data_IF_264867745538
#
_entry.id   IF_264867745538
#
_cell.length_a   1.000
_cell.length_b   1.000
_cell.length_c   1.000
_cell.angle_alpha   90.00
_cell.angle_beta   90.00
_cell.angle_gamma   90.00
#
_symmetry.space_group_name_H-M   'P 1'
#
loop_
_entity.id
_entity.type
_entity.pdbx_description
1 polymer ?
#
# COMPACT_ATOMS: atom_id res chain seq x y z
N UNK A 1 -24.63 -24.50 -7.47
CA UNK A 1 -24.36 -23.25 -8.15
C UNK A 1 -23.15 -22.79 -7.83
N UNK A 2 -22.73 -22.02 -8.29
CA UNK A 2 -21.06 -21.75 -7.72
C UNK A 2 -21.56 -20.64 -6.39
N UNK A 3 -20.34 -21.07 -5.40
CA UNK A 3 -20.14 -20.62 -4.13
C UNK A 3 -19.96 -18.59 -4.55
N UNK A 4 -20.88 -17.85 -4.20
CA UNK A 4 -20.77 -16.60 -4.01
C UNK A 4 -19.64 -15.76 -3.64
N UNK A 5 -19.19 -15.37 -3.44
CA UNK A 5 -17.82 -14.35 -2.96
C UNK A 5 -18.50 -12.69 -3.02
N UNK A 6 -18.71 -12.53 -1.54
CA UNK A 6 -18.75 -10.86 -1.72
C UNK A 6 -17.67 -10.33 -1.17
N UNK A 7 -17.52 -9.33 -2.00
CA UNK A 7 -15.91 -8.33 -1.74
C UNK A 7 -16.41 -6.90 -0.79
N UNK A 8 -15.94 -6.36 0.23
CA UNK A 8 -16.02 -4.98 0.36
C UNK A 8 -15.08 -4.35 0.01
N UNK A 9 -15.33 -3.21 -0.79
CA UNK A 9 -14.16 -2.44 -0.84
C UNK A 9 -13.25 -2.44 -2.03
N UNK A 10 -13.79 -1.85 -3.37
CA UNK A 10 -12.97 -1.81 -4.68
C UNK A 10 -11.35 -1.08 -4.72
N UNK A 11 -11.11 -1.32 -3.85
CA UNK A 11 -9.33 -0.67 -3.80
C UNK A 11 -8.86 -1.95 -4.63
N UNK A 12 -7.55 -1.26 -4.82
CA UNK A 12 -6.61 -2.54 -5.37
C UNK A 12 -6.44 -4.06 -4.86
N UNK A 13 -6.52 -3.85 -3.30
CA UNK A 13 -6.94 -5.57 -2.31
C UNK A 13 -7.75 -5.80 -3.15
N UNK A 14 -9.10 -5.49 -3.03
CA UNK A 14 -10.41 -5.98 -3.65
C UNK A 14 -10.36 -6.54 -4.83
N UNK A 15 -9.87 -5.24 -5.39
CA UNK A 15 -9.93 -6.39 -7.08
C UNK A 15 -8.85 -7.21 -7.13
N UNK A 16 -7.90 -7.26 -6.67
CA UNK A 16 -7.18 -8.07 -7.02
C UNK A 16 -7.73 -10.14 -6.33
N UNK A 17 -8.35 -9.78 -4.98
CA UNK A 17 -8.86 -10.86 -4.76
C UNK A 17 -9.95 -11.29 -5.33
N UNK A 18 -10.99 -10.21 -6.31
CA UNK A 18 -11.67 -10.79 -7.23
C UNK A 18 -11.41 -11.16 -8.34
N UNK A 19 -10.05 -10.72 -8.85
CA UNK A 19 -9.46 -11.27 -10.38
C UNK A 19 -9.01 -12.56 -9.93
N UNK A 20 -8.30 -13.07 -8.63
CA UNK A 20 -7.92 -14.77 -8.84
C UNK A 20 -9.31 -15.37 -8.27
N UNK A 21 -10.15 -15.04 -7.73
CA UNK A 21 -11.41 -16.06 -7.68
C UNK A 21 -11.88 -16.11 -8.49
N UNK A 22 -12.51 -14.95 -9.61
CA UNK A 22 -12.83 -15.21 -10.49
C UNK A 22 -12.08 -15.89 -11.68
N UNK A 23 -11.00 -15.91 -12.00
CA UNK A 23 -10.13 -17.07 -12.60
C UNK A 23 -10.39 -18.33 -12.18
N UNK A 24 -10.96 -18.78 -10.39
CA UNK A 24 -11.59 -19.85 -10.32
C UNK A 24 -12.45 -20.20 -10.63
N UNK A 25 -13.32 -19.59 -10.68
CA UNK A 25 -14.59 -19.92 -10.90
C UNK A 25 -15.96 -19.96 -9.91
N UNK A 26 -15.60 -19.03 -9.30
CA UNK A 26 -16.50 -17.94 -8.28
C UNK A 26 -17.35 -16.89 -8.18
N UNK A 27 -18.53 -17.08 -8.08
CA UNK A 27 -19.61 -15.54 -8.49
C UNK A 27 -18.66 -14.81 -7.77
N UNK A 28 -18.95 -13.95 -8.19
CA UNK A 28 -17.98 -12.41 -7.29
C UNK A 28 -18.72 -11.17 -7.40
N UNK A 29 -18.94 -10.96 -6.31
CA UNK A 29 -19.90 -9.65 -5.99
C UNK A 29 -18.71 -8.25 -5.04
N UNK A 30 -18.81 -7.26 -5.80
CA UNK A 30 -18.05 -6.51 -5.36
C UNK A 30 -18.98 -5.30 -4.79
N UNK A 31 -18.84 -4.45 -3.73
CA UNK A 31 -19.93 -3.49 -2.91
C UNK A 31 -18.59 -2.65 -2.71
N UNK A 32 -18.82 -1.16 -2.81
CA UNK A 32 -17.87 0.09 -3.01
C UNK A 32 -18.46 0.96 -2.69
N UNK A 33 -18.39 1.48 -1.28
CA UNK A 33 -19.00 2.72 -1.14
C UNK A 33 -19.04 4.19 -1.89
N UNK A 34 -17.95 4.34 -2.57
CA UNK A 34 -17.77 5.30 -3.53
C UNK A 34 -17.90 4.63 -4.62
N UNK A 35 -17.03 6.07 -5.67
CA UNK A 35 -16.56 5.11 -6.85
C UNK A 35 -15.13 4.96 -6.78
N UNK A 36 -14.40 3.81 -7.82
CA UNK A 36 -13.15 3.29 -7.56
C UNK A 36 -12.03 4.17 -8.00
N UNK A 37 -12.42 5.59 -8.02
CA UNK A 37 -11.33 6.41 -8.46
C UNK A 37 -10.70 7.35 -6.99
N UNK A 38 -11.33 7.25 -6.48
CA UNK A 38 -11.42 8.02 -5.25
C UNK A 38 -10.83 7.83 -3.94
N UNK A 39 -10.16 6.22 -4.05
CA UNK A 39 -9.56 5.43 -2.83
C UNK A 39 -7.67 6.02 -3.26
N UNK A 40 -6.82 5.36 -2.08
CA UNK A 40 -6.27 5.13 -1.31
C UNK A 40 -5.08 4.70 -2.73
N UNK A 41 -5.79 3.59 -3.16
CA UNK A 41 -5.29 2.58 -3.83
C UNK A 41 -5.23 3.69 -5.58
N UNK A 42 -5.88 4.66 -6.01
CA UNK A 42 -5.54 5.36 -6.94
C UNK A 42 -4.89 6.47 -6.94
N UNK A 43 -4.66 6.97 -5.88
CA UNK A 43 -3.38 8.49 -5.86
C UNK A 43 -2.05 7.66 -5.29
N UNK A 44 -1.96 6.29 -5.26
CA UNK A 44 -0.91 5.53 -4.83
C UNK A 44 0.24 5.73 -5.49
N UNK A 45 1.61 5.69 -4.90
CA UNK A 45 2.56 6.30 -5.72
C UNK A 45 3.30 5.19 -6.95
N UNK A 46 2.69 4.17 -6.96
CA UNK A 46 2.84 3.14 -8.28
C UNK A 46 3.96 2.55 -7.93
N UNK A 47 4.50 2.36 -7.33
CA UNK A 47 5.75 0.94 -6.48
C UNK A 47 5.13 -0.16 -6.53
N UNK A 48 6.01 -1.40 -7.22
CA UNK A 48 5.64 -2.42 -6.59
C UNK A 48 7.38 -3.21 -6.32
N UNK A 49 7.50 -3.28 -4.88
CA UNK A 49 9.03 -2.86 -4.65
C UNK A 49 9.56 -4.14 -3.66
N UNK A 50 10.30 -5.30 -4.21
CA UNK A 50 10.55 -6.28 -3.08
C UNK A 50 11.79 -5.70 -2.79
N UNK A 51 12.50 -4.48 -2.53
CA UNK A 51 13.23 -3.65 -2.10
C UNK A 51 12.97 -3.51 -0.29
N UNK A 52 11.29 -2.91 -0.05
CA UNK A 52 10.17 -2.67 0.80
C UNK A 52 10.76 -3.79 1.91
N UNK A 53 11.39 -4.60 2.11
CA UNK A 53 11.39 -5.88 3.02
C UNK A 53 11.60 -5.09 4.20
N UNK A 54 11.69 -4.31 4.52
CA UNK A 54 11.89 -3.67 6.22
C UNK A 54 10.67 -3.32 6.87
N UNK A 55 9.96 -4.34 7.69
CA UNK A 55 8.67 -3.97 8.72
C UNK A 55 8.61 -2.18 8.85
N UNK A 56 7.45 -1.65 8.93
CA UNK A 56 7.57 -0.15 9.40
C UNK A 56 8.08 0.20 11.05
N UNK A 57 7.22 -1.15 11.83
CA UNK A 57 7.58 -1.23 12.91
C UNK A 57 9.42 -1.86 13.40
N UNK A 58 10.14 -0.52 13.26
CA UNK A 58 11.63 -1.12 13.40
C UNK A 58 12.80 -0.55 14.50
N UNK A 59 13.20 -1.26 14.85
CA UNK A 59 14.35 -0.37 16.19
C UNK A 59 14.53 1.19 15.68
N UNK A 60 14.64 1.76 16.52
CA UNK A 60 14.97 3.53 16.53
C UNK A 60 14.05 4.40 15.91
N UNK A 61 12.74 3.57 15.09
CA UNK A 61 11.49 4.17 14.47
C UNK A 61 10.78 5.34 15.56
N UNK A 62 10.82 4.84 16.82
CA UNK A 62 10.22 5.57 18.13
C UNK A 62 11.01 6.67 18.20
N UNK A 63 11.90 7.16 18.30
CA UNK A 63 12.99 8.00 18.78
C UNK A 63 12.84 9.23 17.09
N UNK A 64 13.26 8.84 16.01
CA UNK A 64 12.98 9.27 15.05
C UNK A 64 11.44 10.07 14.93
N UNK A 65 10.73 9.07 15.24
CA UNK A 65 8.82 9.37 14.91
C UNK A 65 8.90 11.01 16.34
N UNK A 66 9.42 10.89 17.41
CA UNK A 66 9.45 11.74 18.35
C UNK A 66 10.21 13.32 17.94
N UNK A 67 10.92 12.97 17.39
CA UNK A 67 12.37 14.19 16.91
C UNK A 67 11.50 14.55 15.38
N UNK A 68 10.72 14.13 14.52
CA UNK A 68 9.92 14.62 13.49
C UNK A 68 8.91 15.31 13.89
N UNK A 69 8.11 14.98 15.32
CA UNK A 69 7.15 15.31 15.66
C UNK A 69 7.38 16.82 15.67
N UNK A 70 8.75 17.25 15.91
CA UNK A 70 8.61 18.51 16.81
C UNK A 70 8.81 19.50 15.49
N UNK A 71 8.73 19.23 14.22
CA UNK A 71 9.08 19.68 12.96
C UNK A 71 7.47 19.56 11.85
N UNK A 72 7.18 20.93 12.06
CA UNK A 72 5.81 21.06 10.94
C UNK A 72 5.54 20.17 9.98
N UNK A 73 6.54 20.31 9.18
CA UNK A 73 7.39 20.12 8.11
C UNK A 73 8.10 18.55 7.40
N UNK A 74 7.74 18.01 8.84
CA UNK A 74 8.50 16.72 9.11
C UNK A 74 7.54 15.48 8.37
N UNK A 75 8.21 14.21 7.78
CA UNK A 75 7.49 12.99 6.77
C UNK A 75 6.91 12.85 7.70
N UNK A 76 6.69 12.71 9.04
CA UNK A 76 5.87 11.99 10.07
C UNK A 76 5.05 12.87 10.97
N UNK A 77 4.04 12.45 11.43
CA UNK A 77 3.48 13.55 12.26
C UNK A 77 2.12 12.54 13.28
N UNK A 78 2.45 12.86 14.39
CA UNK A 78 0.79 12.10 14.90
C UNK A 78 -0.05 13.38 15.52
N UNK A 79 -1.43 13.40 15.19
CA UNK A 79 -2.50 14.74 15.73
C UNK A 79 -2.46 14.53 16.96
N UNK A 80 -1.95 15.01 18.39
CA UNK A 80 -2.91 14.41 19.87
C UNK A 80 -4.26 14.81 19.80
N UNK A 81 -4.98 13.66 20.40
CA UNK A 81 -6.00 13.13 20.55
C UNK A 81 -6.18 12.15 21.40
N UNK A 82 -7.56 12.36 22.69
CA UNK A 82 -7.81 11.07 23.13
C UNK A 82 -8.64 10.07 22.40
N UNK A 83 -7.62 9.08 22.32
CA UNK A 83 -8.32 8.02 21.34
C UNK A 83 -8.12 6.67 21.80
N UNK A 84 -8.82 5.87 22.10
CA UNK A 84 -8.31 4.40 23.02
C UNK A 84 -7.55 3.78 21.63
N UNK A 85 -7.92 3.78 20.71
CA UNK A 85 -7.43 2.64 20.12
C UNK A 85 -6.71 3.22 19.19
N UNK A 86 -5.80 4.78 19.02
CA UNK A 86 -4.63 5.50 19.02
C UNK A 86 -3.98 5.21 20.15
N UNK A 87 -4.19 4.74 21.39
CA UNK A 87 -3.17 4.75 22.38
C UNK A 87 -2.90 2.81 22.61
N UNK A 88 -3.89 2.02 22.47
CA UNK A 88 -3.70 0.88 22.00
C UNK A 88 -2.66 0.29 20.99
N UNK A 89 -2.96 0.59 19.73
CA UNK A 89 -1.98 0.46 18.68
C UNK A 89 -0.92 1.15 19.16
N UNK A 90 -0.67 2.50 19.69
CA UNK A 90 0.67 3.06 19.89
C UNK A 90 1.78 2.21 20.78
N UNK A 91 0.80 1.75 21.77
CA UNK A 91 1.96 0.33 22.79
C UNK A 91 1.55 -0.62 21.93
N UNK A 92 1.17 -1.06 21.23
CA UNK A 92 0.98 -2.09 20.60
C UNK A 92 2.69 -1.86 19.11
N UNK A 93 2.27 -1.30 18.78
CA UNK A 93 3.29 -0.63 17.51
C UNK A 93 4.90 -0.28 18.57
N UNK A 94 5.10 0.02 19.82
CA UNK A 94 6.51 0.32 20.67
C UNK A 94 6.58 -1.18 20.77
N UNK A 95 5.82 -1.68 21.26
CA UNK A 95 6.26 -3.53 21.58
C UNK A 95 6.90 -3.66 20.50
N UNK A 96 5.78 -3.88 19.03
CA UNK A 96 6.84 -4.44 18.31
C UNK A 96 7.88 -3.65 17.66
N UNK A 97 8.33 -2.89 17.81
CA UNK A 97 9.03 -1.84 17.36
C UNK A 97 10.83 -2.31 17.99
N UNK A 98 11.38 -3.32 17.98
CA UNK A 98 12.19 -3.77 18.71
C UNK A 98 12.54 -4.91 17.18
N UNK A 99 14.15 -5.72 17.23
CA UNK A 99 15.39 -5.79 16.43
C UNK A 99 14.28 -7.35 16.41
N UNK A 100 14.09 -8.48 17.51
CA UNK A 100 13.27 -9.80 17.03
C UNK A 100 12.18 -9.95 16.52
N UNK A 101 11.11 -8.51 16.82
CA UNK A 101 10.24 -8.37 15.89
C UNK A 101 10.53 -8.42 14.36
N UNK A 102 11.24 -7.02 14.06
CA UNK A 102 11.29 -6.82 12.81
C UNK A 102 12.35 -8.50 11.66
N UNK A 103 12.77 -8.71 12.71
CA UNK A 103 13.91 -10.05 12.27
C UNK A 103 13.02 -11.16 11.96
N UNK A 104 12.12 -11.32 12.92
CA UNK A 104 10.93 -12.55 12.32
C UNK A 104 10.18 -12.16 11.34
N UNK A 105 9.87 -10.97 11.13
CA UNK A 105 8.52 -10.34 10.34
C UNK A 105 9.14 -10.13 9.24
N UNK A 106 10.60 -9.80 8.63
CA UNK A 106 11.43 -9.92 7.44
C UNK A 106 10.99 -11.10 6.66
N UNK A 107 11.38 -11.96 6.75
CA UNK A 107 11.16 -13.25 5.68
C UNK A 107 9.59 -13.36 5.28
N UNK A 108 8.90 -13.04 6.62
CA UNK A 108 7.31 -13.18 5.78
C UNK A 108 7.25 -11.91 5.03
N UNK A 109 7.69 -10.84 4.91
CA UNK A 109 7.15 -9.61 4.04
C UNK A 109 8.29 -9.51 3.14
N UNK A 110 9.23 -10.19 2.94
CA UNK A 110 9.78 -10.54 1.32
C UNK A 110 9.46 -11.62 1.14
N UNK A 111 8.72 -12.55 1.63
CA UNK A 111 8.25 -14.00 0.59
C UNK A 111 6.83 -13.58 0.04
N UNK A 112 5.84 -12.96 0.80
CA UNK A 112 4.85 -11.94 -0.34
C UNK A 112 5.01 -10.90 -1.10
N UNK A 113 6.26 -10.02 -0.96
CA UNK A 113 6.33 -9.13 -1.57
C UNK A 113 6.79 -9.62 -3.07
N UNK A 114 7.74 -10.74 -3.19
CA UNK A 114 8.46 -11.52 -4.22
C UNK A 114 7.04 -12.06 -5.05
N UNK A 115 6.15 -13.31 -4.26
CA UNK A 115 4.95 -13.54 -4.70
C UNK A 115 4.23 -12.89 -5.57
N UNK A 116 3.60 -11.53 -4.85
CA UNK A 116 3.49 -10.15 -5.18
C UNK A 116 3.77 -9.30 -6.57
N UNK A 117 5.00 -9.45 -6.57
CA UNK A 117 5.82 -8.93 -7.96
C UNK A 117 5.67 -10.13 -9.27
N UNK A 118 6.07 -11.21 -8.82
CA UNK A 118 5.58 -12.27 -9.61
C UNK A 118 4.66 -12.21 -10.74
N UNK A 119 3.46 -12.52 -9.78
CA UNK A 119 2.10 -12.37 -9.77
C UNK A 119 1.69 -11.01 -10.52
N UNK A 120 2.43 -9.79 -10.56
CA UNK A 120 2.20 -8.97 -10.97
C UNK A 120 2.59 -8.57 -12.54
N UNK A 121 3.57 -9.43 -12.89
CA UNK A 121 4.11 -9.70 -14.08
C UNK A 121 3.28 -10.69 -14.85
N UNK A 122 2.55 -11.28 -14.20
CA UNK A 122 1.74 -12.79 -15.25
C UNK A 122 0.23 -11.21 -15.25
N UNK A 123 -0.27 -10.59 -14.53
CA UNK A 123 -1.14 -9.92 -14.53
C UNK A 123 -1.04 -9.06 -15.83
N UNK A 124 0.41 -8.66 -16.03
CA UNK A 124 0.62 -7.78 -16.53
C UNK A 124 0.23 -8.39 -18.46
N UNK A 125 0.72 -9.52 -18.19
CA UNK A 125 0.95 -10.64 -19.56
C UNK A 125 -0.81 -10.58 -19.84
N UNK A 126 -1.37 -10.98 -18.63
CA UNK A 126 -3.36 -11.09 -18.51
C UNK A 126 -3.95 -9.95 -19.30
N UNK A 127 -3.55 -8.85 -18.64
CA UNK A 127 -4.28 -7.64 -18.91
C UNK A 127 -3.71 -6.79 -19.98
N UNK A 128 -2.39 -6.90 -20.88
CA UNK A 128 -2.14 -5.98 -21.86
C UNK A 128 -1.41 -4.91 -21.24
N UNK A 129 -0.90 -4.82 -20.27
CA UNK A 129 -0.27 -3.48 -19.82
C UNK A 129 0.10 -2.41 -20.60
N UNK A 130 -2.08 -2.33 -20.14
CA UNK A 130 -2.66 -0.90 -20.47
C UNK A 130 -2.75 -0.22 -19.00
N UNK A 131 -1.73 -0.51 -18.07
CA UNK A 131 -1.65 0.10 -16.66
C UNK A 131 0.02 0.81 -16.96
N UNK A 132 1.11 0.66 -18.16
CA UNK A 132 2.21 1.43 -17.96
C UNK A 132 3.06 0.46 -16.72
N UNK A 133 2.81 -0.50 -16.91
CA UNK A 133 3.98 -1.34 -15.91
C UNK A 133 5.72 -1.20 -16.16
N UNK A 134 6.46 -0.70 -15.93
CA UNK A 134 7.44 -0.33 -16.42
C UNK A 134 8.96 -1.49 -14.84
N UNK A 135 9.66 -1.90 -15.89
CA UNK A 135 10.45 -2.97 -15.03
C UNK A 135 11.52 -2.54 -15.17
N UNK A 136 11.89 -1.53 -14.44
CA UNK A 136 13.12 -0.70 -14.51
C UNK A 136 14.05 -0.52 -13.60
N UNK A 137 13.44 -0.88 -12.35
CA UNK A 137 14.42 -1.11 -11.15
C UNK A 137 13.54 0.31 -10.55
N UNK A 138 13.53 0.90 -8.79
CA UNK A 138 13.96 2.12 -7.99
C UNK A 138 15.52 2.08 -7.71
N UNK A 139 15.69 3.60 -7.57
CA UNK A 139 16.66 4.17 -6.53
C UNK A 139 15.99 4.52 -5.66
N UNK A 140 17.19 4.82 -4.73
CA UNK A 140 17.06 4.76 -3.37
C UNK A 140 18.16 6.00 -3.32
N UNK A 141 17.92 7.17 -2.94
CA UNK A 141 18.37 8.09 -3.59
C UNK A 141 19.05 8.89 -2.00
N UNK A 142 20.22 9.69 -1.86
CA UNK A 142 20.70 9.96 -0.79
C UNK A 142 21.50 11.29 -0.88
N UNK A 143 21.40 12.56 0.26
CA UNK A 143 22.52 13.63 0.10
C UNK A 143 23.37 13.46 0.95
N UNK A 144 22.84 12.77 2.05
CA UNK A 144 23.69 13.28 3.54
C UNK A 144 24.59 11.44 4.07
N UNK A 145 26.14 11.58 4.05
CA UNK A 145 27.15 10.93 4.42
C UNK A 145 26.43 9.56 5.86
N UNK A 146 25.55 9.87 6.16
CA UNK A 146 24.95 9.07 7.39
C UNK A 146 23.66 8.31 7.07
N UNK A 147 22.96 8.83 5.83
CA UNK A 147 21.70 7.97 5.01
C UNK A 147 22.84 7.28 3.83
N UNK A 148 23.73 7.69 3.28
CA UNK A 148 24.46 6.62 2.43
C UNK A 148 24.60 5.58 3.03
N UNK A 149 25.69 5.22 4.55
CA UNK A 149 26.02 4.61 5.55
C UNK A 149 25.16 3.66 5.57
N UNK A 150 23.99 4.32 5.57
CA UNK A 150 22.51 3.46 6.08
C UNK A 150 22.11 2.11 4.96
N UNK A 151 22.06 2.87 3.94
CA UNK A 151 21.31 2.55 2.44
C UNK A 151 22.48 1.25 1.99
N UNK A 152 23.28 1.48 2.33
CA UNK A 152 24.53 0.56 1.99
C UNK A 152 24.30 -0.46 2.79
N UNK A 153 24.26 -0.78 4.15
CA UNK A 153 23.92 -1.57 4.99
C UNK A 153 22.67 -2.30 4.73
N UNK A 154 21.59 -1.61 4.33
CA UNK A 154 20.68 -2.16 3.76
C UNK A 154 20.54 -3.03 2.58
N UNK A 155 21.48 -2.60 1.53
CA UNK A 155 21.45 -3.31 0.57
C UNK A 155 22.45 -4.72 0.94
N UNK A 156 23.29 -4.88 1.54
CA UNK A 156 23.76 -6.19 1.90
C UNK A 156 22.82 -6.76 2.64
N UNK A 157 22.20 -6.09 3.27
CA UNK A 157 20.45 -7.55 3.99
C UNK A 157 19.71 -8.02 2.76
N UNK A 158 19.70 -7.17 2.06
CA UNK A 158 19.08 -7.26 0.75
C UNK A 158 19.12 -8.17 0.11
N UNK A 159 20.79 -8.45 -0.10
CA UNK A 159 21.76 -9.36 -1.23
C UNK A 159 21.36 -10.47 -0.29
N UNK A 160 21.33 -10.37 1.10
CA UNK A 160 20.74 -11.79 1.59
C UNK A 160 19.36 -12.68 1.50
N UNK A 161 18.58 -11.78 0.96
CA UNK A 161 16.81 -12.07 0.52
C UNK A 161 16.91 -12.37 -0.60
N UNK A 162 18.03 -12.25 -1.30
CA UNK A 162 18.27 -12.68 -2.80
C UNK A 162 17.64 -11.44 -3.59
N UNK A 163 17.63 -10.38 -2.78
CA UNK A 163 16.87 -9.05 -3.80
C UNK A 163 18.31 -8.32 -3.72
N UNK A 164 18.67 -7.95 -5.81
CA UNK A 164 19.65 -7.49 -6.14
C UNK A 164 20.03 -6.21 -5.91
N UNK A 165 20.66 -5.58 -5.70
CA UNK A 165 21.43 -3.98 -5.24
C UNK A 165 22.85 -3.70 -6.26
N UNK A 166 22.49 -2.63 -6.50
CA UNK A 166 23.82 -1.68 -7.10
C UNK A 166 23.83 -0.79 -6.06
N UNK A 167 25.35 -0.20 -5.99
CA UNK A 167 25.60 0.55 -5.39
C UNK A 167 26.43 1.79 -6.37
N UNK A 168 25.66 3.34 -6.19
CA UNK A 168 25.54 4.10 -7.60
C UNK A 168 26.55 5.56 -6.98
N UNK A 169 27.76 5.62 -7.60
CA UNK A 169 27.98 6.88 -7.24
C UNK A 169 26.86 8.43 -8.06
N UNK A 170 27.12 9.25 -7.18
CA UNK A 170 26.80 10.69 -8.33
C UNK A 170 26.72 10.70 -9.54
N UNK A 171 27.82 10.54 -9.90
CA UNK A 171 27.70 10.73 -11.81
C UNK A 171 27.33 9.50 -12.04
N UNK A 172 27.41 8.26 -11.59
CA UNK A 172 26.62 6.57 -12.33
C UNK A 172 25.17 7.25 -12.17
N UNK A 173 24.50 7.85 -11.22
CA UNK A 173 22.90 8.00 -11.09
C UNK A 173 22.93 9.27 -12.61
N UNK A 174 23.59 10.24 -12.40
CA UNK A 174 23.35 11.28 -13.21
C UNK A 174 23.48 10.64 -14.94
N UNK A 175 24.30 9.69 -14.96
CA UNK A 175 24.27 8.91 -16.41
C UNK A 175 23.28 8.15 -16.69
N UNK A 176 22.30 8.09 -15.62
CA UNK A 176 21.17 7.21 -15.99
C UNK A 176 20.43 7.79 -15.60
N UNK A 177 19.92 8.84 -16.00
CA UNK A 177 19.12 10.51 -15.23
C UNK A 177 19.18 11.32 -16.61
N UNK A 178 19.33 10.99 -17.67
CA UNK A 178 20.26 12.08 -18.65
C UNK A 178 19.21 13.11 -18.90
N UNK A 179 18.08 13.14 -18.69
CA UNK A 179 16.79 14.24 -19.16
C UNK A 179 16.89 15.28 -18.02
N UNK A 180 17.62 15.11 -16.81
CA UNK A 180 17.11 15.87 -15.89
C UNK A 180 18.47 15.66 -14.86
N UNK A 181 18.46 17.32 -13.87
CA UNK A 181 19.73 17.40 -13.36
C UNK A 181 19.83 16.90 -11.91
N UNK A 182 20.29 15.87 -11.77
CA UNK A 182 20.32 15.17 -10.12
C UNK A 182 21.16 15.65 -9.12
N UNK A 183 21.10 16.07 -7.97
CA UNK A 183 22.09 16.42 -6.94
C UNK A 183 21.63 15.77 -5.98
N UNK A 184 22.66 14.92 -5.91
CA UNK A 184 22.74 13.83 -4.88
C UNK A 184 24.46 13.53 -4.44
N UNK A 185 24.40 12.69 -3.29
CA UNK A 185 25.95 12.47 -2.92
C UNK A 185 26.33 10.91 -3.48
N UNK A 186 24.81 10.09 -3.93
CA UNK A 186 24.65 8.88 -4.53
C UNK A 186 23.17 8.11 -4.24
N UNK A 187 23.15 6.78 -4.82
CA UNK A 187 22.00 6.03 -4.55
C UNK A 187 22.26 4.49 -4.83
N UNK A 188 21.04 4.08 -4.40
CA UNK A 188 20.91 2.41 -4.54
C UNK A 188 20.05 2.04 -5.39
N UNK A 189 20.43 1.39 -6.92
CA UNK A 189 19.18 1.00 -7.41
C UNK A 189 18.95 -0.53 -7.11
N UNK A 190 17.81 -0.71 -6.73
CA UNK A 190 17.05 -2.16 -7.04
C UNK A 190 16.36 -2.80 -8.27
N UNK A 191 17.40 -3.31 -9.27
CA UNK A 191 16.78 -4.20 -10.48
C UNK A 191 15.54 -4.30 -10.32
N UNK A 192 15.05 -5.30 -9.19
CA UNK A 192 13.72 -6.25 -9.24
C UNK A 192 12.35 -5.20 -8.96
N UNK A 193 13.17 -4.18 -8.43
CA UNK A 193 11.57 -3.17 -8.20
C UNK A 193 10.95 -2.30 -9.42
N UNK A 194 9.95 -2.38 -9.50
CA UNK A 194 8.57 -2.33 -10.69
C UNK A 194 7.79 -0.69 -10.46
N UNK A 195 7.26 -0.37 -11.34
CA UNK A 195 6.20 0.87 -10.96
C UNK A 195 5.41 0.79 -12.51
N UNK A 196 4.07 1.17 -12.08
CA UNK A 196 3.24 1.05 -12.36
C UNK A 196 2.16 2.75 -12.83
N UNK A 197 1.08 3.09 -13.45
CA UNK A 197 0.12 4.05 -13.33
C UNK A 197 -1.21 3.44 -12.10
N UNK A 198 -1.32 3.98 -10.77
CA UNK A 198 -1.90 3.00 -9.96
C UNK A 198 -4.00 3.20 -10.72
N UNK A 199 -4.21 4.17 -11.22
CA UNK A 199 -5.49 4.87 -11.73
C UNK A 199 -5.83 4.25 -12.86
N UNK A 200 -4.67 3.94 -13.96
CA UNK A 200 -4.86 2.98 -15.13
C UNK A 200 -4.53 1.44 -14.40
N UNK A 201 -4.09 0.81 -13.67
CA UNK A 201 -4.33 -0.34 -13.32
C UNK A 201 -5.67 -0.64 -12.67
N UNK A 202 -5.85 0.01 -11.48
CA UNK A 202 -7.35 0.05 -11.47
C UNK A 202 -8.47 0.21 -12.36
N UNK A 203 -8.30 1.19 -13.27
CA UNK A 203 -9.46 0.84 -14.39
C UNK A 203 -9.55 -0.32 -15.23
N UNK A 204 -8.28 -1.15 -15.55
CA UNK A 204 -8.36 -1.80 -16.23
C UNK A 204 -8.39 -3.50 -15.99
N UNK A 205 -7.94 -3.14 -14.73
CA UNK A 205 -8.57 -4.41 -13.77
C UNK A 205 -10.22 -4.03 -13.74
N UNK A 206 -10.73 -3.35 -13.28
CA UNK A 206 -11.93 -3.22 -13.07
C UNK A 206 -12.55 -4.08 -14.41
N UNK A 207 -12.42 -3.22 -15.88
CA UNK A 207 -13.16 -3.58 -17.05
C UNK A 207 -12.66 -4.81 -17.25
N UNK A 208 -11.87 -5.66 -16.74
CA UNK A 208 -11.86 -6.94 -17.20
C UNK A 208 -12.58 -8.07 -16.52
N UNK A 209 -12.38 -7.88 -14.63
CA UNK A 209 -13.69 -8.22 -13.82
C UNK A 209 -15.09 -8.27 -14.09
N UNK A 210 -15.21 -7.14 -15.16
CA UNK A 210 -17.18 -6.29 -15.24
C UNK A 210 -17.07 -7.50 -16.81
N UNK A 211 -16.07 -7.33 -17.75
CA UNK A 211 -16.42 -8.29 -18.81
C UNK A 211 -16.52 -9.55 -18.29
N UNK A 212 -15.72 -10.06 -17.17
CA UNK A 212 -15.79 -11.73 -16.69
C UNK A 212 -17.02 -11.98 -16.19
N UNK A 213 -17.59 -11.14 -16.15
CA UNK A 213 -19.14 -11.49 -15.29
C UNK A 213 -19.14 -11.17 -13.82
N UNK A 214 -17.98 -10.23 -13.16
CA UNK A 214 -17.86 -9.64 -11.77
C UNK A 214 -18.80 -8.58 -11.33
N UNK A 215 -19.60 -8.62 -10.48
CA UNK A 215 -20.70 -7.54 -10.32
C UNK A 215 -19.90 -6.36 -9.33
N UNK A 216 -20.56 -5.40 -10.12
CA UNK A 216 -20.27 -4.21 -8.72
C UNK A 216 -21.37 -3.34 -8.14
N UNK A 217 -21.30 -3.40 -6.89
CA UNK A 217 -22.06 -2.12 -6.28
C UNK A 217 -21.37 -0.84 -6.17
N UNK A 218 -21.43 -0.20 -6.86
CA UNK A 218 -20.60 1.13 -6.13
C UNK A 218 -21.66 2.15 -5.41
N UNK A 219 -21.12 3.07 -4.71
CA UNK A 219 -21.84 3.58 -4.16
C UNK A 219 -22.95 3.33 -2.94
N UNK A 220 -22.49 2.32 -2.70
CA UNK A 220 -23.25 1.21 -1.59
C UNK A 220 -22.36 1.16 -0.62
N UNK A 221 -22.84 1.81 0.42
CA UNK A 221 -22.19 2.07 1.91
C UNK A 221 -23.13 0.75 2.76
N UNK A 222 -21.93 -0.10 3.25
CA UNK A 222 -22.69 -0.86 3.99
C UNK A 222 -23.26 -0.37 5.46
N UNK A 223 -24.17 -1.03 6.08
CA UNK A 223 -24.40 0.15 6.95
C UNK A 223 -24.72 -1.05 8.61
N UNK A 224 -24.70 -2.72 8.01
CA UNK A 224 -24.65 -3.70 9.44
C UNK A 224 -24.23 -5.21 8.35
N UNK A 225 -24.17 -6.14 8.87
CA UNK A 225 -24.23 -7.59 8.91
C UNK A 225 -24.93 -8.29 9.31
N UNK A 226 -25.82 -9.57 9.17
CA UNK A 226 -26.63 -10.56 9.73
C UNK A 226 -26.07 -11.19 9.79
N UNK A 227 -25.83 -12.35 11.11
CA UNK A 227 -25.72 -13.29 11.15
C UNK A 227 -26.84 -14.07 12.06
N UNK A 228 -25.89 -15.93 12.00
CA UNK A 228 -26.61 -16.63 12.58
C UNK A 228 -25.54 -17.91 13.09
N UNK A 229 -25.44 -17.45 14.68
CA UNK A 229 -24.13 -18.31 15.47
C UNK A 229 -22.99 -17.43 14.53
N UNK A 230 -22.23 -18.74 14.27
CA UNK A 230 -20.66 -18.42 13.59
C UNK A 230 -20.96 -18.12 11.87
N UNK A 231 -21.75 -17.71 11.53
CA UNK A 231 -21.88 -17.44 10.35
C UNK A 231 -22.75 -15.91 9.91
N UNK A 232 -21.75 -15.34 9.15
CA UNK A 232 -22.48 -14.26 8.31
C UNK A 232 -23.33 -14.50 7.43
N UNK A 233 -24.59 -13.83 7.16
CA UNK A 233 -25.73 -14.69 5.92
C UNK A 233 -25.84 -13.30 5.09
N UNK A 234 -25.95 -12.27 5.66
CA UNK A 234 -25.98 -11.44 4.92
C UNK A 234 -25.60 -9.77 5.22
N UNK A 235 -25.32 -8.88 3.91
CA UNK A 235 -24.33 -7.76 4.42
C UNK A 235 -25.68 -6.61 4.23
N UNK A 236 -25.85 -5.63 5.14
CA UNK A 236 -27.17 -4.68 4.92
C UNK A 236 -26.37 -3.60 4.30
N UNK A 237 -27.50 -2.88 3.40
CA UNK A 237 -27.22 -1.72 3.09
C UNK A 237 -28.63 -0.53 3.35
N UNK A 238 -28.55 0.32 3.21
CA UNK A 238 -29.46 1.54 3.20
C UNK A 238 -31.03 0.57 1.98
N UNK A 239 -30.80 0.01 1.53
CA UNK A 239 -31.70 -0.38 0.70
C UNK A 239 -32.60 -1.81 0.13
N UNK A 240 -30.97 -2.32 0.93
CA UNK A 240 -31.53 -4.12 0.74
C UNK A 240 -30.43 -4.88 1.39
N UNK A 241 -31.09 -6.03 1.41
CA UNK A 241 -29.98 -7.32 2.53
C UNK A 241 -29.36 -7.88 0.76
N UNK A 242 -27.87 -7.93 1.22
CA UNK A 242 -27.66 -8.98 -0.19
C UNK A 242 -26.99 -10.53 0.96
N UNK A 243 -27.45 -11.30 0.27
CA UNK A 243 -26.94 -12.54 0.84
C UNK A 243 -25.41 -12.70 0.51
N UNK A 244 -24.99 -13.55 1.25
CA UNK A 244 -23.41 -13.84 1.23
C UNK A 244 -23.14 -15.04 1.56
N UNK A 245 -22.23 -16.33 1.07
CA UNK A 245 -21.88 -17.72 1.45
C UNK A 245 -20.51 -16.99 2.03
N UNK A 246 -19.69 -16.32 1.10
CA UNK A 246 -18.20 -15.88 1.68
C UNK A 246 -18.10 -14.60 1.79
N UNK A 247 -17.68 -13.62 2.82
CA UNK A 247 -17.34 -12.54 3.05
C UNK A 247 -15.90 -11.79 2.75
N UNK A 248 -15.15 -11.31 2.18
CA UNK A 248 -14.29 -11.01 2.38
C UNK A 248 -14.20 -9.10 2.35
N UNK A 249 -13.30 -8.71 3.53
CA UNK A 249 -13.36 -7.38 3.99
C UNK A 249 -11.70 -6.78 3.66
N UNK A 250 -12.16 -6.03 2.50
CA UNK A 250 -10.80 -5.06 1.79
C UNK A 250 -11.02 -3.96 1.91
N UNK A 251 -11.37 -3.23 2.93
CA UNK A 251 -12.15 -1.85 3.41
C UNK A 251 -10.54 -0.80 3.79
N UNK A 252 -9.62 -1.34 3.21
CA UNK A 252 -8.26 -0.26 3.78
C UNK A 252 -8.38 0.18 5.65
N UNK A 253 -8.40 1.36 5.07
CA UNK A 253 -8.39 2.04 6.88
C UNK A 253 -9.96 2.52 7.50
N UNK A 254 -10.79 1.79 6.84
CA UNK A 254 -12.30 1.48 7.67
C UNK A 254 -12.20 0.48 8.02
N UNK A 255 -11.22 -0.72 7.80
CA UNK A 255 -11.36 -2.30 8.13
C UNK A 255 -11.94 -2.35 9.65
N UNK A 256 -11.15 -1.08 10.56
CA UNK A 256 -11.69 -1.46 12.08
C UNK A 256 -13.29 -1.35 12.33
N UNK A 257 -13.61 -0.03 11.55
CA UNK A 257 -15.09 0.11 11.23
C UNK A 257 -15.72 -0.97 11.31
N UNK A 258 -15.94 -1.64 10.07
CA UNK A 258 -16.84 -2.73 9.53
C UNK A 258 -16.03 -3.74 10.54
N UNK A 259 -15.03 -4.20 11.00
CA UNK A 259 -15.18 -5.52 12.04
C UNK A 259 -15.49 -5.18 13.44
N UNK A 260 -15.89 -3.90 13.85
CA UNK A 260 -16.41 -3.44 15.45
C UNK A 260 -18.03 -3.85 14.65
N UNK A 261 -18.65 -3.53 13.93
CA UNK A 261 -19.86 -3.99 13.72
C UNK A 261 -20.42 -5.62 13.67
N UNK A 262 -19.16 -6.83 13.65
CA UNK A 262 -19.57 -7.78 13.77
C UNK A 262 -18.80 -8.19 15.21
N UNK A 263 -18.40 -7.81 16.42
CA UNK A 263 -17.73 -7.66 17.74
C UNK A 263 -16.47 -8.25 17.69
N UNK A 264 -15.69 -7.76 16.04
CA UNK A 264 -14.56 -7.73 16.16
C UNK A 264 -13.71 -6.45 16.34
N UNK A 265 -12.10 -6.76 17.48
CA UNK A 265 -11.19 -5.46 17.48
C UNK A 265 -10.19 -5.50 16.56
N UNK A 266 -9.96 -5.10 15.46
CA UNK A 266 -8.38 -4.96 15.32
C UNK A 266 -8.02 -3.78 15.50
N UNK A 267 -6.52 -3.75 15.31
CA UNK A 267 -5.45 -3.04 15.79
C UNK A 267 -4.68 -2.30 14.39
N UNK A 268 -6.01 -1.45 13.85
CA UNK A 268 -5.57 -0.85 12.64
C UNK A 268 -5.56 1.20 12.63
N UNK A 269 -4.62 1.91 12.09
CA UNK A 269 -4.46 3.34 12.19
C UNK A 269 -4.31 3.80 10.91
N UNK A 270 -5.15 5.12 10.74
CA UNK A 270 -5.37 5.62 9.46
C UNK A 270 -4.11 6.64 9.36
N UNK A 271 -2.73 6.30 8.34
CA UNK A 271 -2.04 6.96 8.00
C UNK A 271 -2.36 7.60 6.94
N UNK A 272 -2.20 8.99 7.09
CA UNK A 272 -2.60 10.10 5.95
C UNK A 272 -1.50 10.64 5.14
N UNK A 273 -1.24 10.17 3.86
CA UNK A 273 -0.28 10.94 2.76
C UNK A 273 -0.91 11.62 1.96
N UNK A 274 -0.39 12.54 1.26
CA UNK A 274 -0.29 13.44 0.04
C UNK A 274 0.35 12.60 -1.11
N UNK A 275 -0.71 13.04 -2.00
CA UNK A 275 0.33 13.04 -3.59
C UNK A 275 0.01 14.27 -4.73
N UNK A 276 1.21 14.24 -5.51
CA UNK A 276 0.40 15.18 -6.55
C UNK A 276 1.09 14.49 -8.07
N UNK A 277 -0.08 14.59 -8.78
CA UNK A 277 0.82 14.53 -9.98
C UNK A 277 1.01 15.53 -11.15
N UNK A 278 2.16 15.74 -11.85
CA UNK A 278 2.11 16.57 -12.64
C UNK A 278 1.62 16.07 -13.70
N UNK A 279 1.09 16.38 -15.12
CA UNK A 279 0.42 16.28 -16.04
C UNK A 279 1.61 16.38 -17.51
N UNK A 280 1.99 15.92 -18.39
CA UNK A 280 2.67 16.33 -19.60
C UNK A 280 4.08 17.31 -18.70
N UNK A 281 4.57 16.61 -18.28
CA UNK A 281 5.72 17.53 -17.86
C UNK A 281 7.03 16.95 -19.21
N UNK A 282 7.41 18.28 -19.44
CA UNK A 282 8.94 18.69 -20.84
C UNK A 282 9.13 17.18 -20.53
N UNK A 283 10.82 17.47 -19.55
CA UNK A 283 11.29 16.42 -18.98
C UNK A 283 11.13 15.88 -18.09
N UNK A 284 11.24 14.56 -18.01
CA UNK A 284 10.87 13.34 -16.73
C UNK A 284 11.71 12.50 -15.95
N UNK A 285 11.50 12.11 -15.53
CA UNK A 285 12.43 11.17 -14.77
C UNK A 285 12.14 9.87 -15.87
N UNK A 286 13.63 9.07 -15.73
CA UNK A 286 13.86 7.88 -16.47
C UNK A 286 13.26 6.84 -15.29
N UNK A 287 13.97 7.10 -14.47
CA UNK A 287 13.38 5.83 -13.07
C UNK A 287 12.86 6.66 -11.86
N UNK A 288 11.61 5.47 -11.38
CA UNK A 288 11.37 6.05 -9.90
C UNK A 288 12.18 5.84 -9.07
N UNK A 289 12.05 6.68 -7.90
CA UNK A 289 12.77 7.02 -6.91
C UNK A 289 12.41 7.49 -5.47
N UNK A 290 13.03 7.31 -4.50
CA UNK A 290 13.24 7.03 -3.25
C UNK A 290 13.83 8.41 -2.80
N UNK A 291 13.44 9.54 -2.44
CA UNK A 291 14.53 10.82 -1.71
C UNK A 291 14.55 10.42 -0.45
N UNK A 292 15.89 9.66 -0.08
CA UNK A 292 15.52 9.14 1.62
C UNK A 292 15.59 9.87 2.65
N UNK A 293 16.54 10.60 2.43
CA UNK A 293 16.41 11.92 3.35
C UNK A 293 15.00 12.53 3.83
N UNK A 294 14.23 12.59 2.87
CA UNK A 294 12.87 13.64 2.79
C UNK A 294 12.06 12.78 2.66
N UNK A 295 11.93 10.87 2.48
CA UNK A 295 10.76 10.34 2.29
C UNK A 295 10.01 10.98 1.47
N UNK A 296 10.37 11.18 0.21
CA UNK A 296 9.28 11.41 -0.89
C UNK A 296 9.78 10.71 -1.92
N UNK A 297 8.47 9.68 -2.25
CA UNK A 297 8.66 9.26 -3.63
C UNK A 297 8.37 10.28 -5.02
N UNK A 298 9.19 9.77 -6.24
CA UNK A 298 9.30 10.36 -7.14
C UNK A 298 9.22 9.81 -8.06
N UNK A 299 7.85 9.02 -8.74
CA UNK A 299 7.37 8.07 -9.88
C UNK A 299 6.77 8.93 -11.46
N UNK A 300 7.79 8.47 -12.46
CA UNK A 300 7.42 8.87 -13.99
C UNK A 300 6.72 7.66 -14.29
N UNK A 301 5.53 8.18 -14.94
CA UNK A 301 4.19 7.59 -15.21
C UNK A 301 3.89 7.63 -16.51
N UNK A 302 4.91 7.62 -17.61
CA UNK A 302 5.24 7.94 -19.04
C UNK A 302 5.05 9.49 -19.03
N UNK A 303 4.78 10.36 -19.49
CA UNK A 303 4.71 11.76 -19.65
C UNK A 303 4.00 12.48 -18.15
N UNK A 304 3.86 11.58 -17.47
CA UNK A 304 3.62 12.10 -16.40
C UNK A 304 4.29 12.21 -15.14
N UNK A 305 4.25 12.87 -13.85
CA UNK A 305 5.30 12.70 -13.17
C UNK A 305 4.49 12.66 -11.47
N UNK A 306 4.50 11.48 -10.61
CA UNK A 306 3.85 11.49 -9.18
C UNK A 306 4.88 11.56 -8.32
N UNK A 307 4.56 12.66 -7.55
CA UNK A 307 5.56 12.94 -6.27
C UNK A 307 4.57 12.58 -5.03
N UNK A 308 5.10 11.78 -3.73
CA UNK A 308 4.04 11.52 -2.73
C UNK A 308 5.00 11.35 -1.68
N UNK A 309 4.35 11.22 -0.33
CA UNK A 309 5.25 11.73 1.07
C UNK A 309 4.32 11.43 2.28
N UNK A 310 4.64 11.69 3.46
CA UNK A 310 4.16 11.59 4.78
C UNK A 310 3.21 10.88 4.83
N UNK A 311 3.42 10.72 6.18
CA UNK A 311 2.61 9.82 7.17
C UNK A 311 2.15 10.63 8.24
N UNK A 312 0.42 10.53 7.62
CA UNK A 312 0.15 11.93 9.27
C UNK A 312 -0.88 11.05 9.60
N UNK A 313 -0.93 10.23 10.86
CA UNK A 313 -2.02 9.65 12.43
C UNK A 313 -2.95 11.33 12.30
N UNK A 314 -3.54 11.45 11.79
CA UNK A 314 -4.59 12.38 12.86
C UNK A 314 -6.35 11.71 12.47
N UNK A 315 -6.68 10.23 12.07
CA UNK A 315 -7.87 9.76 12.04
C UNK A 315 -8.32 9.80 10.56
N UNK A 316 -9.28 9.13 10.64
CA UNK A 316 -9.87 9.60 9.48
C UNK A 316 -10.95 10.65 9.51
N UNK A 317 -9.70 11.62 8.07
CA UNK A 317 -10.53 12.91 7.48
C UNK A 317 -9.77 13.74 6.49
N UNK A 318 -10.31 14.65 5.64
CA UNK A 318 -10.16 14.70 4.35
C UNK A 318 -8.87 15.97 4.57
N UNK A 319 -8.61 16.88 5.80
CA UNK A 319 -7.93 17.60 5.97
C UNK A 319 -6.77 17.40 4.98
N UNK A 320 -6.08 18.54 4.32
CA UNK A 320 -4.78 18.73 3.65
C UNK A 320 -3.92 20.04 4.60
N UNK A 321 -2.68 18.84 5.12
CA UNK A 321 -1.94 20.19 5.81
C UNK A 321 -0.81 20.86 4.58
N UNK A 322 -0.98 21.77 3.98
CA UNK A 322 -0.06 22.79 2.99
C UNK A 322 1.54 22.38 3.06
N UNK A 323 2.00 22.60 4.32
CA UNK A 323 3.26 22.79 5.04
C UNK A 323 3.84 21.85 4.57
N UNK A 324 3.30 20.20 4.67
CA UNK A 324 3.54 18.72 4.82
C UNK A 324 3.63 18.79 3.00
N UNK A 325 2.44 19.40 2.25
CA UNK A 325 2.48 19.03 0.66
C UNK A 325 3.73 20.15 0.00
N UNK A 326 4.28 21.00 1.20
CA UNK A 326 5.34 22.10 0.33
C UNK A 326 6.65 21.55 0.67
N UNK A 327 6.88 20.56 1.73
CA UNK A 327 7.34 19.52 1.80
C UNK A 327 8.20 18.68 1.04
N UNK A 328 6.90 18.38 0.56
CA UNK A 328 7.47 17.60 -0.70
C UNK A 328 7.58 18.11 -2.22
N UNK A 329 6.90 19.12 -2.06
CA UNK A 329 7.44 19.77 -3.78
C UNK A 329 9.10 20.60 -3.26
N UNK A 330 9.30 20.81 -2.13
CA UNK A 330 10.83 21.10 -1.89
C UNK A 330 11.82 20.07 -1.99
N UNK A 331 11.44 19.12 -1.36
CA UNK A 331 12.49 17.83 -1.49
C UNK A 331 12.82 17.03 -3.28
N UNK A 332 11.35 17.88 -3.90
CA UNK A 332 11.79 17.08 -5.47
C UNK A 332 12.41 18.50 -6.11
N UNK A 333 12.69 19.69 -6.32
CA UNK A 333 13.30 20.89 -6.11
C UNK A 333 14.74 20.75 -5.65
N UNK A 334 14.99 20.16 -4.18
CA UNK A 334 16.25 19.75 -3.72
C UNK A 334 17.19 19.06 -4.95
N UNK A 335 16.56 17.71 -4.86
CA UNK A 335 17.14 16.51 -5.80
C UNK A 335 17.28 16.41 -6.46
N UNK A 336 15.97 17.67 -7.43
CA UNK A 336 16.18 17.44 -9.24
C UNK A 336 16.32 18.88 -9.39
N UNK A 337 16.95 19.93 -9.09
CA UNK A 337 16.92 21.27 -9.00
C UNK A 337 16.65 22.47 -10.42
N UNK A 338 16.45 21.27 -11.75
CA UNK A 338 16.14 22.04 -13.01
C UNK A 338 14.88 21.03 -13.09
N UNK A 339 14.11 20.36 -12.28
CA UNK A 339 13.06 19.87 -12.73
C UNK A 339 11.88 21.31 -12.75
N UNK A 340 11.03 21.73 -13.95
CA UNK A 340 10.03 22.80 -14.19
C UNK A 340 9.08 21.94 -13.73
N UNK A 341 8.49 22.43 -12.52
CA UNK A 341 7.28 22.27 -11.71
C UNK A 341 6.77 23.35 -10.94
N UNK A 342 5.71 23.46 -10.85
CA UNK A 342 4.78 24.63 -10.01
C UNK A 342 4.48 23.87 -8.67
N UNK A 343 4.78 24.86 -7.68
CA UNK A 343 3.34 24.19 -6.29
C UNK A 343 2.31 23.74 -6.74
N UNK A 344 1.50 22.71 -6.65
CA UNK A 344 0.14 22.61 -7.29
C UNK A 344 -0.87 23.93 -6.24
N UNK A 345 -2.01 23.73 -7.01
CA UNK A 345 -3.37 24.26 -6.38
C UNK A 345 -4.22 22.80 -5.72
N UNK A 346 -4.86 23.56 -4.42
CA UNK A 346 -5.34 22.85 -3.80
C UNK A 346 -6.07 21.76 -4.26
N UNK A 347 -6.83 21.67 -5.51
CA UNK A 347 -7.60 21.26 -6.17
C UNK A 347 -6.75 20.06 -6.74
N UNK A 348 -5.74 19.73 -6.72
CA UNK A 348 -4.47 18.94 -7.64
C UNK A 348 -3.69 17.96 -6.17
N UNK A 349 -4.19 18.41 -5.39
CA UNK A 349 -3.34 17.69 -4.32
C UNK A 349 -4.26 16.86 -3.94
N UNK A 350 -3.75 15.45 -3.80
CA UNK A 350 -4.68 14.16 -3.72
C UNK A 350 -4.37 13.83 -1.90
N UNK A 351 -5.24 13.10 -1.33
CA UNK A 351 -5.00 12.77 0.24
C UNK A 351 -5.22 11.44 -0.10
N UNK A 352 -4.53 10.22 0.71
CA UNK A 352 -5.18 8.99 1.28
C UNK A 352 -4.87 8.55 2.29
N UNK A 353 -5.81 7.23 2.97
CA UNK A 353 -5.51 6.58 4.08
C UNK A 353 -4.92 5.41 4.19
N UNK A 354 -3.67 5.46 4.58
CA UNK A 354 -3.24 4.12 4.28
C UNK A 354 -3.10 3.42 5.49
N UNK A 355 -3.78 1.70 5.74
CA UNK A 355 -4.09 1.08 6.69
C UNK A 355 -2.80 0.87 7.78
N UNK A 356 -2.80 1.54 8.62
CA UNK A 356 -1.07 0.93 9.24
C UNK A 356 -1.13 0.12 10.37
N UNK A 357 -0.96 -1.19 10.63
CA UNK A 357 -0.74 -1.72 11.56
C UNK A 357 0.16 -1.88 12.57
N UNK A 358 0.01 -2.10 13.70
CA UNK A 358 1.49 -1.92 15.02
C UNK A 358 2.52 -2.59 14.48
N UNK A 359 2.48 -3.26 13.24
CA UNK A 359 4.05 -4.67 13.60
C UNK A 359 4.02 -4.27 11.97
N UNK A 360 3.44 -3.55 10.95
CA UNK A 360 4.07 -3.43 10.02
C UNK A 360 3.21 -4.70 8.76
N UNK A 361 3.12 -5.56 9.43
CA UNK A 361 2.27 -6.70 8.61
C UNK A 361 0.79 -6.36 8.16
N UNK A 362 0.14 -6.57 7.01
CA UNK A 362 -1.17 -7.08 6.69
C UNK A 362 -1.97 -8.16 7.78
N UNK A 363 -2.82 -8.07 7.60
CA UNK A 363 -4.13 -9.02 7.92
C UNK A 363 -4.51 -9.82 6.92
N UNK A 364 -4.40 -11.05 6.40
CA UNK A 364 -4.74 -11.38 5.54
C UNK A 364 -4.74 -12.58 5.83
N UNK A 365 -6.46 -13.37 5.80
CA UNK A 365 -6.78 -14.90 7.03
C UNK A 365 -7.94 -15.01 7.38
N UNK A 366 -8.68 -16.22 7.52
CA UNK A 366 -9.63 -16.22 7.82
C UNK A 366 -10.04 -16.01 9.43
N UNK A 367 -10.78 -15.55 10.03
CA UNK A 367 -11.18 -15.02 11.56
C UNK A 367 -12.22 -16.30 11.82
N UNK A 368 -11.63 -16.37 13.42
CA UNK A 368 -11.78 -17.85 14.09
C UNK A 368 -13.72 -17.63 14.62
N UNK A 369 -13.84 -16.24 14.78
CA UNK A 369 -15.01 -16.36 15.44
C UNK A 369 -16.34 -16.63 14.07
N UNK A 370 -16.07 -16.11 12.65
CA UNK A 370 -17.12 -16.22 11.25
C UNK A 370 -16.28 -17.15 10.87
N UNK A 371 -16.84 -18.67 10.37
CA UNK A 371 -16.06 -19.43 9.41
C UNK A 371 -16.18 -18.68 8.13
N UNK A 372 -17.19 -18.19 7.73
CA UNK A 372 -17.31 -17.20 6.20
C UNK A 372 -16.67 -15.79 6.27
N UNK A 373 -16.10 -15.57 7.40
CA UNK A 373 -15.21 -14.11 7.12
C UNK A 373 -13.78 -14.48 6.93
N UNK A 374 -13.43 -13.79 6.04
CA UNK A 374 -12.13 -13.42 5.56
C UNK A 374 -11.53 -11.96 5.49
N UNK A 375 -10.45 -11.56 5.99
CA UNK A 375 -10.09 -10.28 5.98
C UNK A 375 -8.60 -10.07 5.41
N UNK A 376 -8.56 -9.01 4.59
CA UNK A 376 -7.29 -8.81 3.89
C UNK A 376 -7.28 -7.32 3.69
N UNK A 377 -6.30 -6.54 4.53
CA UNK A 377 -6.06 -5.42 5.04
C UNK A 377 -5.02 -5.13 5.94
N UNK A 378 -4.78 -3.66 6.35
CA UNK A 378 -3.41 -3.39 7.07
C UNK A 378 -2.33 -3.04 6.07
N UNK A 379 -1.95 -3.30 5.01
CA UNK A 379 -1.33 -3.48 4.11
C UNK A 379 -0.08 -1.68 4.39
N UNK A 380 -0.70 -0.87 4.55
CA UNK A 380 0.50 0.39 5.31
C UNK A 380 0.71 0.83 3.82
N UNK A 381 1.53 0.85 3.08
CA UNK A 381 2.39 1.89 2.39
C UNK A 381 2.27 0.73 1.42
N UNK A 382 2.74 -0.48 1.21
CA UNK A 382 2.69 -1.70 0.67
C UNK A 382 1.58 -2.14 -0.07
N UNK A 383 0.32 -1.88 0.15
CA UNK A 383 -1.05 -2.02 -0.81
C UNK A 383 -0.69 -2.38 -1.97
N UNK A 384 0.02 -1.36 -2.93
CA UNK A 384 0.16 -2.13 -4.48
C UNK A 384 1.03 -3.31 -4.31
N UNK A 385 2.37 -2.94 -4.10
CA UNK A 385 3.19 -4.22 -3.76
C UNK A 385 2.65 -4.85 -3.86
N UNK A 386 1.95 -5.19 -2.63
CA UNK A 386 1.19 -6.55 -1.99
C UNK A 386 -0.27 -7.24 -2.76
N UNK A 387 -0.57 -6.52 -3.25
CA UNK A 387 -1.91 -6.47 -4.01
C UNK A 387 -1.79 -8.37 -4.49
N UNK A 388 -1.23 -8.47 -5.85
CA UNK A 388 -1.45 -9.84 -6.11
C UNK A 388 -1.34 -10.79 -5.50
N UNK A 389 -0.08 -10.81 -4.60
CA UNK A 389 0.46 -11.74 -3.48
C UNK A 389 -1.18 -12.22 -2.61
N UNK A 390 -1.73 -11.29 -2.10
CA UNK A 390 -2.78 -11.18 -1.64
C UNK A 390 -3.81 -11.46 -2.04
N UNK A 391 -4.47 -11.04 -3.21
CA UNK A 391 -5.47 -11.40 -3.52
C UNK A 391 -5.23 -12.82 -4.16
N UNK A 392 -3.63 -13.59 -4.45
CA UNK A 392 -3.62 -14.97 -4.61
C UNK A 392 -3.91 -15.87 -3.61
N UNK A 393 -3.07 -15.77 -2.32
CA UNK A 393 -3.54 -15.96 -0.96
C UNK A 393 -4.89 -15.88 -0.50
N UNK A 394 -5.88 -14.88 -0.91
CA UNK A 394 -7.54 -15.12 -0.37
C UNK A 394 -7.91 -16.26 -1.16
N UNK A 395 -7.61 -16.36 -2.34
CA UNK A 395 -8.14 -17.51 -3.79
C UNK A 395 -7.97 -18.51 -2.84
N UNK A 396 -6.74 -19.31 -2.07
CA UNK A 396 -6.15 -20.49 -1.52
C UNK A 396 -6.98 -20.69 -0.27
N UNK A 397 -6.77 -19.32 0.48
CA UNK A 397 -7.99 -19.51 1.44
C UNK A 397 -9.11 -19.73 1.41
N UNK A 398 -10.02 -19.29 0.72
CA UNK A 398 -11.62 -19.38 0.25
C UNK A 398 -11.70 -20.46 -0.48
N UNK A 399 -10.70 -21.34 -1.08
CA UNK A 399 -10.70 -22.80 -1.67
C UNK A 399 -9.99 -23.60 -0.43
N UNK A 400 -9.71 -23.05 0.95
CA UNK A 400 -9.20 -24.74 1.51
C UNK A 400 -7.90 -25.29 1.03
N UNK A 401 -7.17 -24.29 0.37
CA UNK A 401 -6.08 -24.99 -0.44
C UNK A 401 -4.63 -24.96 0.56
N UNK A 402 -3.64 -25.69 0.02
CA UNK A 402 -2.35 -24.76 0.99
C UNK A 402 -1.78 -23.68 0.30
N UNK A 403 -2.14 -22.54 1.48
CA UNK A 403 -1.48 -21.51 1.12
C UNK A 403 0.39 -21.55 0.05
N UNK A 404 0.65 -20.60 -1.09
CA UNK A 404 1.59 -20.45 -1.40
C UNK A 404 2.88 -19.74 -1.13
N UNK A 405 2.50 -19.13 0.56
CA UNK A 405 3.89 -18.97 1.48
C UNK A 405 2.87 -19.21 2.58
N UNK A 406 4.33 -19.20 3.80
CA UNK A 406 3.45 -19.34 5.16
C UNK A 406 2.73 -18.08 5.51
N UNK A 407 1.46 -18.61 6.24
CA UNK A 407 0.64 -17.24 6.90
C UNK A 407 0.75 -17.10 7.90
N UNK A 408 1.18 -17.81 8.89
CA UNK A 408 1.60 -17.62 10.50
C UNK A 408 1.51 -15.60 11.49
N UNK A 409 2.64 -14.87 9.88
CA UNK A 409 2.52 -13.65 10.43
C UNK A 409 2.05 -13.16 10.21
N UNK A 410 0.75 -13.35 9.13
CA UNK A 410 -0.42 -12.89 8.37
C UNK A 410 -1.57 -12.98 9.78
N UNK A 411 -1.58 -14.07 10.48
CA UNK A 411 -3.12 -14.18 11.31
C UNK A 411 -3.44 -12.93 11.56
N UNK A 412 -5.11 -13.14 11.46
CA UNK A 412 -5.72 -11.77 11.85
C UNK A 412 -5.82 -11.51 13.13
N UNK A 413 -6.04 -12.40 14.03
CA UNK A 413 -5.95 -12.65 15.29
C UNK A 413 -4.66 -12.18 16.48
N UNK A 414 -3.39 -12.00 15.56
CA UNK A 414 -2.39 -12.36 16.36
C UNK A 414 -1.84 -10.96 17.33
N UNK A 415 -2.61 -10.14 17.54
CA UNK A 415 -2.56 -9.15 18.58
C UNK A 415 -3.72 -9.44 19.67
N UNK A 416 -4.49 -10.54 19.77
CA UNK A 416 -5.35 -10.98 20.43
C UNK A 416 -6.98 -10.01 20.43
#
# INVERSE_FOLDING_TARGET
MAKQVTIIGAGVIGLSCAYYLQKKGYSVLIIERGNITNGTSFGNAGYISPSHFIPLASPGIISKGLQWMLSSSSPFYIKPRIDADLIRWGLRFWKSANEKTMLRNIPALSNILHLSRDLMSEIKIDLGNHFRMAELGCFMLYKNASTEKHEIELSKQASKLGIETEILTAKEVQDREPEVEVNVRGGILYPQDCHLHPGEFMQTMRKHLESAGVEFRLNTEIQDFERNGNQICSVVTKTEKIDCDELILATGSWLPIMTRKMGIRLLLQAGKGYSITYQNIGKNLHYPAILVDDRVAMTPMGSDLRMGGTMEMSGINDTVMLKRVQAIYKASGNYYPRLQIEFPPLNRIWSGLRPVTPDGLPYIGRHSKYRNLVLAGGHAMLGLSLAAGTGKLIEEIVGSKKTSIDMASFAVERFG
#
